data_IF_490231614296
#
_entry.id   IF_490231614296
#
_cell.length_a   1.000
_cell.length_b   1.000
_cell.length_c   1.000
_cell.angle_alpha   90.00
_cell.angle_beta   90.00
_cell.angle_gamma   90.00
#
_symmetry.space_group_name_H-M   'P 1'
#
loop_
_entity.id
_entity.type
_entity.pdbx_description
1 polymer ?
#
# COMPACT_ATOMS: atom_id res chain seq x y z
N UNK A 1 -14.51 -11.95 8.80
CA UNK A 1 -14.70 -11.31 7.46
C UNK A 1 -14.05 -10.23 7.15
N UNK A 2 -13.83 -8.65 8.80
CA UNK A 2 -13.26 -7.97 8.55
C UNK A 2 -11.96 -7.51 7.90
N UNK A 3 -10.84 -8.69 8.07
CA UNK A 3 -9.37 -8.76 8.04
C UNK A 3 -9.25 -9.01 6.26
N UNK A 4 -9.92 -9.54 5.65
CA UNK A 4 -9.78 -9.87 4.38
C UNK A 4 -10.69 -8.63 3.39
N UNK A 5 -11.28 -7.97 3.72
CA UNK A 5 -11.26 -6.59 3.25
C UNK A 5 -10.36 -5.40 3.54
N UNK A 6 -10.28 -5.30 4.85
CA UNK A 6 -8.74 -4.01 4.83
C UNK A 6 -7.85 -4.63 4.05
N UNK A 7 -7.10 -5.61 4.23
CA UNK A 7 -5.45 -6.02 3.42
C UNK A 7 -5.76 -5.37 1.77
N UNK A 8 -6.61 -6.12 1.22
CA UNK A 8 -7.24 -5.31 -0.34
C UNK A 8 -7.23 -3.68 -0.34
N UNK A 9 -7.89 -3.16 0.66
CA UNK A 9 -8.27 -1.80 0.98
C UNK A 9 -6.81 -0.88 0.83
N UNK A 10 -6.12 -1.51 2.10
CA UNK A 10 -4.49 -1.01 2.38
C UNK A 10 -3.64 -1.05 0.91
N UNK A 11 -3.50 -2.39 -0.01
CA UNK A 11 -3.00 -2.48 -1.45
C UNK A 11 -3.61 -1.52 -2.00
N UNK A 12 -5.00 -1.09 -2.48
CA UNK A 12 -5.54 0.09 -3.28
C UNK A 12 -4.90 1.27 -2.73
N UNK A 13 -5.01 1.64 -1.43
CA UNK A 13 -4.57 2.90 -0.64
C UNK A 13 -3.04 3.42 -0.99
N UNK A 14 -1.94 2.13 -0.57
CA UNK A 14 -0.82 2.19 -1.43
C UNK A 14 -0.68 2.53 -2.97
N UNK A 15 -1.34 1.93 -3.81
CA UNK A 15 -1.03 2.40 -5.37
C UNK A 15 -1.65 3.56 -5.38
N UNK A 16 -2.78 4.09 -4.91
CA UNK A 16 -3.40 5.79 -4.94
C UNK A 16 -2.20 6.70 -4.24
N UNK A 17 -1.94 6.19 -3.32
CA UNK A 17 -0.68 7.30 -2.65
C UNK A 17 0.52 7.44 -3.78
N UNK A 18 1.10 5.93 -4.13
CA UNK A 18 2.15 6.16 -5.30
C UNK A 18 1.77 6.97 -6.88
N UNK A 19 0.72 6.79 -7.03
CA UNK A 19 0.34 7.51 -8.35
C UNK A 19 -0.06 9.23 -7.73
N UNK A 20 -0.27 9.45 -6.27
CA UNK A 20 -0.72 11.03 -6.23
C UNK A 20 0.93 11.29 -5.96
N UNK A 21 2.12 10.76 -5.43
CA UNK A 21 3.54 11.24 -5.41
C UNK A 21 4.17 11.02 -6.42
N UNK A 22 3.89 10.27 -7.46
CA UNK A 22 4.82 10.46 -8.52
C UNK A 22 4.03 11.54 -9.61
N UNK A 23 2.49 11.56 -9.75
CA UNK A 23 1.78 12.72 -10.76
C UNK A 23 1.87 14.03 -9.59
N UNK A 24 1.74 14.03 -8.90
CA UNK A 24 1.27 15.58 -8.01
C UNK A 24 2.61 16.41 -8.38
N UNK A 25 2.32 17.93 -8.16
CA UNK A 25 3.31 18.81 -7.95
C UNK A 25 4.02 18.94 -6.84
N UNK A 26 4.43 17.80 -6.54
CA UNK A 26 5.05 18.31 -4.98
C UNK A 26 7.06 18.04 -5.29
N UNK A 27 7.56 18.61 -3.92
CA UNK A 27 9.01 18.48 -4.36
C UNK A 27 9.87 17.55 -4.77
N UNK A 28 10.82 17.16 -5.23
CA UNK A 28 11.39 15.53 -5.35
C UNK A 28 11.87 14.87 -4.32
N UNK A 29 12.24 15.46 -3.38
CA UNK A 29 12.60 14.72 -1.49
C UNK A 29 11.29 14.23 -1.11
N UNK A 30 10.48 15.05 -1.36
CA UNK A 30 8.98 14.75 -0.50
C UNK A 30 8.07 13.31 -2.04
N UNK A 31 8.21 13.55 -3.17
CA UNK A 31 8.05 12.60 -4.12
C UNK A 31 8.48 10.95 -3.53
N UNK A 32 10.01 11.29 -3.56
CA UNK A 32 10.38 10.12 -2.98
C UNK A 32 10.00 9.68 -1.69
N UNK A 33 10.27 10.28 -1.08
CA UNK A 33 9.57 10.12 0.85
C UNK A 33 8.03 9.11 0.24
N UNK A 34 7.23 9.70 -0.20
CA UNK A 34 6.25 9.32 -0.29
C UNK A 34 5.91 8.17 -1.17
N UNK A 35 6.99 7.81 -2.13
CA UNK A 35 7.11 6.53 -3.05
C UNK A 35 7.20 5.45 -1.97
N UNK A 36 8.65 5.76 -1.73
CA UNK A 36 8.56 4.69 -0.49
C UNK A 36 7.93 4.54 0.30
N UNK A 37 7.38 5.61 1.17
CA UNK A 37 5.82 4.98 2.32
C UNK A 37 4.76 4.16 1.38
N UNK A 38 4.38 4.34 0.28
CA UNK A 38 3.67 3.91 -0.13
C UNK A 38 4.46 2.28 -1.12
N UNK A 39 5.65 2.17 -1.32
CA UNK A 39 5.71 0.99 -1.83
C UNK A 39 5.65 -0.02 0.24
N UNK A 40 6.15 0.55 1.40
CA UNK A 40 5.81 0.03 2.60
C UNK A 40 4.39 -0.69 3.04
N UNK A 41 3.45 0.23 2.33
CA UNK A 41 1.75 0.42 2.72
C UNK A 41 1.57 -1.07 1.60
N UNK A 42 2.33 -0.81 0.73
CA UNK A 42 2.03 -1.85 -0.44
C UNK A 42 2.52 -3.46 -0.13
N UNK A 43 3.56 -3.23 0.48
CA UNK A 43 4.66 -4.20 0.91
C UNK A 43 3.80 -5.23 2.04
N UNK A 44 3.31 -4.07 3.40
CA UNK A 44 3.17 -5.29 4.51
C UNK A 44 1.50 -5.47 3.85
N UNK A 45 0.22 -4.37 2.79
CA UNK A 45 -0.93 -5.06 2.64
C UNK A 45 -0.84 -6.04 2.18
N UNK A 46 -0.08 -6.65 1.24
CA UNK A 46 0.29 -8.00 0.59
C UNK A 46 0.87 -8.99 0.95
N UNK A 47 1.54 -8.87 2.28
CA UNK A 47 2.29 -9.53 3.08
C UNK A 47 0.92 -10.03 4.42
N UNK A 48 0.74 -9.16 4.63
CA UNK A 48 -0.89 -9.45 5.90
C UNK A 48 -1.81 -10.21 4.60
N UNK A 49 -2.21 -9.73 3.89
CA UNK A 49 -3.30 -10.72 2.82
C UNK A 49 -2.86 -12.40 2.66
N UNK A 50 -1.61 -12.59 2.36
CA UNK A 50 -1.01 -13.89 2.18
C UNK A 50 -1.52 -14.74 3.40
N UNK A 51 -0.48 -13.83 4.40
CA UNK A 51 -0.80 -14.76 5.64
C UNK A 51 -1.88 -14.90 5.93
N UNK A 52 -3.70 -13.68 6.01
CA UNK A 52 -4.60 -14.22 6.08
C UNK A 52 -5.52 -15.25 5.04
N UNK A 53 -4.73 -15.65 4.02
CA UNK A 53 -5.60 -16.40 3.19
C UNK A 53 -4.74 -18.08 3.29
N UNK A 54 -3.56 -17.87 3.77
CA UNK A 54 -2.60 -19.31 4.02
C UNK A 54 -3.33 -19.34 5.83
N UNK A 55 -3.38 -18.98 6.74
CA UNK A 55 -3.99 -18.50 7.66
C UNK A 55 -5.35 -19.73 7.71
N UNK A 56 -6.39 -19.48 6.94
CA UNK A 56 -7.51 -19.84 6.60
C UNK A 56 -7.73 -21.03 5.64
N UNK A 57 -6.48 -21.75 5.46
CA UNK A 57 -6.14 -23.55 4.86
C UNK A 57 -6.33 -24.11 6.23
#
# INVERSE_FOLDING_TARGET
MVKKIIYPLLIGVGVGLTGLFLYGDFTSPIKIGGVILSLCILSSGMIFNYRSNHKNK
#
